data_IF_595552905596
#
_entry.id   IF_595552905596
#
_cell.length_a   1.000
_cell.length_b   1.000
_cell.length_c   1.000
_cell.angle_alpha   90.00
_cell.angle_beta   90.00
_cell.angle_gamma   90.00
#
_symmetry.space_group_name_H-M   'P 1'
#
loop_
_entity.id
_entity.type
_entity.pdbx_description
1 polymer ?
#
# COMPACT_ATOMS: atom_id res chain seq x y z
N UNK A 1 -19.92 -38.85 -2.59
CA UNK A 1 -19.23 -37.93 -3.07
C UNK A 1 -18.65 -36.46 -1.80
N UNK A 2 -20.12 -36.44 -0.85
CA UNK A 2 -20.26 -35.34 -0.18
C UNK A 2 -19.02 -35.91 0.94
N UNK A 3 -19.45 -37.36 2.09
CA UNK A 3 -18.24 -37.74 2.13
C UNK A 3 -17.29 -37.45 2.39
N UNK A 4 -16.64 -37.54 0.84
CA UNK A 4 -15.36 -37.68 0.09
C UNK A 4 -14.64 -36.25 0.06
N UNK A 5 -15.57 -35.39 0.43
CA UNK A 5 -15.21 -33.58 0.13
C UNK A 5 -15.16 -33.20 1.63
N UNK A 6 -15.88 -34.07 2.41
CA UNK A 6 -15.87 -33.72 4.21
C UNK A 6 -14.81 -34.11 4.54
N UNK A 7 -14.36 -35.30 4.38
CA UNK A 7 -13.15 -35.88 4.74
C UNK A 7 -12.14 -34.96 4.32
N UNK A 8 -12.03 -34.64 2.80
CA UNK A 8 -10.82 -33.75 2.36
C UNK A 8 -11.09 -32.66 3.22
N UNK A 9 -12.16 -31.74 3.40
CA UNK A 9 -11.71 -30.34 3.89
C UNK A 9 -11.02 -30.74 5.24
N UNK A 10 -11.96 -32.12 6.23
CA UNK A 10 -11.16 -31.95 7.46
C UNK A 10 -9.75 -32.31 7.36
N UNK A 11 -9.29 -33.13 6.50
CA UNK A 11 -7.91 -33.13 6.30
C UNK A 11 -6.62 -32.62 6.07
N UNK A 12 -7.73 -31.18 5.17
CA UNK A 12 -7.19 -29.57 5.14
C UNK A 12 -7.14 -29.07 6.01
N UNK A 13 -7.95 -29.18 7.04
CA UNK A 13 -7.81 -28.40 8.20
C UNK A 13 -6.99 -29.30 9.30
N UNK A 14 -6.65 -30.30 9.23
CA UNK A 14 -5.79 -30.84 10.50
C UNK A 14 -3.84 -30.49 9.83
N UNK A 15 -3.90 -30.09 8.65
CA UNK A 15 -2.54 -29.56 7.88
C UNK A 15 -2.44 -28.10 8.32
N UNK A 16 -3.37 -27.54 8.67
CA UNK A 16 -3.10 -25.88 9.14
C UNK A 16 -2.54 -25.81 10.57
N UNK A 17 -2.09 -26.59 11.39
CA UNK A 17 -1.37 -26.20 12.23
C UNK A 17 0.14 -25.82 12.16
N UNK A 18 0.34 -24.61 12.73
CA UNK A 18 1.39 -23.98 12.41
C UNK A 18 3.06 -25.18 13.21
N UNK A 19 3.57 -25.20 12.89
CA UNK A 19 5.00 -26.04 13.07
C UNK A 19 5.52 -25.84 15.01
N UNK A 20 5.44 -26.46 15.20
CA UNK A 20 6.03 -26.17 16.85
C UNK A 20 7.58 -25.11 16.63
N UNK A 21 7.45 -23.94 17.58
CA UNK A 21 9.11 -23.07 17.46
C UNK A 21 10.21 -24.03 17.99
N UNK A 22 11.31 -23.85 17.03
CA UNK A 22 12.87 -24.44 17.28
C UNK A 22 13.02 -23.92 18.89
N UNK A 23 14.18 -24.85 19.32
CA UNK A 23 14.61 -24.57 20.21
C UNK A 23 15.80 -23.52 20.17
N UNK A 24 16.45 -23.06 21.02
CA UNK A 24 17.23 -21.83 20.72
C UNK A 24 18.47 -22.88 19.96
N UNK A 25 18.75 -23.81 20.69
CA UNK A 25 20.10 -24.43 20.08
C UNK A 25 19.80 -24.77 18.31
N UNK A 26 18.55 -25.16 18.32
CA UNK A 26 17.99 -24.98 16.92
C UNK A 26 18.50 -24.18 16.09
N UNK A 27 17.23 -23.01 16.26
CA UNK A 27 16.89 -21.45 15.98
C UNK A 27 18.66 -21.05 15.43
N UNK A 28 19.59 -21.12 16.49
CA UNK A 28 20.99 -20.71 15.95
C UNK A 28 21.71 -21.63 14.89
N UNK A 29 21.85 -22.80 15.01
CA UNK A 29 22.16 -23.65 13.74
C UNK A 29 21.71 -23.42 12.65
N UNK A 30 20.68 -23.04 12.56
CA UNK A 30 19.83 -22.59 11.31
C UNK A 30 19.90 -21.22 10.81
N UNK A 31 20.10 -19.91 11.80
CA UNK A 31 20.81 -19.34 11.21
C UNK A 31 22.30 -18.44 10.80
N UNK A 32 23.33 -19.86 11.54
CA UNK A 32 24.77 -20.33 10.59
C UNK A 32 24.48 -20.83 9.34
N UNK A 33 23.58 -21.41 8.98
CA UNK A 33 23.19 -21.99 8.02
C UNK A 33 22.81 -21.02 6.72
N UNK A 34 21.99 -20.30 7.75
CA UNK A 34 21.84 -19.20 6.57
C UNK A 34 22.38 -18.11 5.93
N UNK A 35 23.50 -18.14 6.95
CA UNK A 35 24.64 -16.92 6.65
C UNK A 35 25.72 -17.13 5.86
N UNK A 36 25.43 -19.12 5.77
CA UNK A 36 26.43 -19.87 4.44
C UNK A 36 25.87 -19.60 3.50
N UNK A 37 24.59 -18.83 3.34
CA UNK A 37 23.57 -19.07 1.68
C UNK A 37 22.83 -19.82 2.11
N UNK A 38 22.49 -21.01 3.19
CA UNK A 38 21.08 -22.14 2.63
C UNK A 38 20.06 -20.95 2.65
N UNK A 39 19.19 -20.72 1.89
CA UNK A 39 17.81 -20.71 1.62
C UNK A 39 16.95 -21.49 2.08
N UNK A 40 17.30 -22.91 2.30
CA UNK A 40 16.05 -23.86 3.43
C UNK A 40 16.44 -23.84 4.78
N UNK A 41 16.78 -23.05 5.23
CA UNK A 41 17.18 -22.50 6.68
C UNK A 41 16.66 -21.40 6.97
N UNK A 42 16.60 -20.63 5.83
CA UNK A 42 15.88 -19.07 5.99
C UNK A 42 14.29 -19.52 6.15
N UNK A 43 13.55 -20.76 4.91
CA UNK A 43 12.38 -21.08 5.02
C UNK A 43 11.55 -21.27 6.02
N UNK A 44 12.82 -22.40 6.62
CA UNK A 44 12.53 -23.55 7.85
C UNK A 44 12.57 -22.08 9.01
N UNK A 45 13.50 -21.56 9.25
CA UNK A 45 13.18 -20.28 10.25
C UNK A 45 11.90 -19.61 10.25
N UNK A 46 10.97 -18.69 9.36
CA UNK A 46 10.01 -18.17 9.19
C UNK A 46 9.13 -19.04 9.29
N UNK A 47 9.19 -20.30 9.03
CA UNK A 47 7.68 -21.50 8.95
C UNK A 47 7.47 -21.63 10.52
N UNK A 48 8.92 -21.91 10.96
CA UNK A 48 8.46 -22.04 12.73
C UNK A 48 8.04 -20.73 13.73
N UNK A 49 8.29 -19.87 12.72
CA UNK A 49 8.32 -18.47 13.69
C UNK A 49 6.43 -17.71 13.33
N UNK A 50 5.95 -18.63 12.05
CA UNK A 50 4.67 -18.10 12.36
C UNK A 50 3.93 -18.05 13.24
N UNK A 51 3.42 -18.73 14.23
CA UNK A 51 2.97 -18.76 15.24
C UNK A 51 3.58 -17.27 16.26
N UNK A 52 4.33 -16.78 16.11
CA UNK A 52 5.07 -15.43 16.68
C UNK A 52 4.18 -14.38 16.18
N UNK A 53 4.08 -14.45 14.92
CA UNK A 53 3.08 -13.35 13.86
C UNK A 53 1.86 -13.95 14.24
N UNK A 54 1.39 -13.94 14.61
CA UNK A 54 -0.21 -14.89 15.00
C UNK A 54 -0.40 -13.83 16.10
N UNK A 55 0.31 -14.66 16.71
CA UNK A 55 0.40 -14.04 18.18
C UNK A 55 0.14 -12.39 18.20
N UNK A 56 1.59 -11.70 17.39
CA UNK A 56 1.35 -10.35 17.48
C UNK A 56 0.25 -9.68 16.85
N UNK A 57 -0.57 -10.18 15.58
CA UNK A 57 -1.47 -10.55 14.49
C UNK A 57 -2.53 -9.95 15.38
N UNK A 58 -2.57 -11.04 16.54
CA UNK A 58 -3.70 -11.09 17.09
C UNK A 58 -4.49 -9.44 18.16
N UNK A 59 -3.65 -9.00 18.94
CA UNK A 59 -3.26 -7.41 18.91
C UNK A 59 -4.17 -6.69 18.35
N UNK A 60 -4.34 -6.55 16.92
CA UNK A 60 -4.75 -5.70 16.24
C UNK A 60 -6.04 -6.18 15.26
N UNK A 61 -6.40 -6.89 15.86
CA UNK A 61 -7.51 -7.83 14.56
C UNK A 61 -8.60 -6.45 15.42
N UNK A 62 -8.96 -5.93 16.24
CA UNK A 62 -10.01 -5.35 16.42
C UNK A 62 -9.84 -4.02 15.55
N UNK A 63 -8.65 -3.64 14.80
CA UNK A 63 -8.59 -2.29 14.37
C UNK A 63 -8.13 -2.12 13.27
N UNK A 64 -8.62 -3.97 12.57
CA UNK A 64 -8.09 -3.68 10.93
C UNK A 64 -9.42 -4.69 10.63
N UNK A 65 -10.13 -4.31 9.50
CA UNK A 65 -10.87 -4.71 8.40
C UNK A 65 -10.94 -6.08 7.75
N UNK A 66 -9.43 -7.00 7.99
CA UNK A 66 -9.46 -7.68 7.81
C UNK A 66 -8.19 -8.55 7.87
N UNK A 67 -8.39 -9.66 8.88
CA UNK A 67 -7.31 -10.29 9.51
C UNK A 67 -6.24 -11.29 8.59
N UNK A 68 -6.92 -11.58 7.11
CA UNK A 68 -5.64 -11.92 6.44
C UNK A 68 -4.65 -11.24 6.08
N UNK A 69 -4.72 -10.25 6.26
CA UNK A 69 -4.06 -9.05 4.87
C UNK A 69 -3.18 -8.67 6.98
N UNK A 70 -3.28 -8.98 7.80
CA UNK A 70 -2.59 -8.48 9.15
C UNK A 70 -1.75 -9.83 9.15
N UNK A 71 -2.07 -11.10 8.71
CA UNK A 71 -0.89 -11.97 9.13
C UNK A 71 -0.11 -11.86 7.85
N UNK A 72 -0.13 -11.68 6.50
CA UNK A 72 0.63 -11.05 5.15
C UNK A 72 1.52 -9.86 5.98
N UNK A 73 1.02 -9.05 6.16
CA UNK A 73 1.80 -7.71 6.81
C UNK A 73 2.73 -8.24 7.66
N UNK A 74 2.37 -9.15 8.96
CA UNK A 74 3.60 -9.66 10.05
C UNK A 74 4.60 -10.66 9.62
N UNK A 75 3.64 -11.50 8.46
CA UNK A 75 5.01 -12.68 7.86
C UNK A 75 6.12 -11.72 7.35
N UNK A 76 5.49 -10.41 6.68
CA UNK A 76 7.09 -9.55 5.73
C UNK A 76 7.34 -9.32 6.81
N UNK A 77 7.17 -8.76 7.78
CA UNK A 77 7.57 -8.23 9.43
C UNK A 77 8.77 -9.18 9.67
N UNK A 78 8.27 -10.76 9.72
CA UNK A 78 9.06 -11.49 10.28
C UNK A 78 10.19 -11.87 9.02
N UNK A 79 10.08 -11.70 7.73
CA UNK A 79 10.94 -11.85 7.20
C UNK A 79 12.23 -10.83 6.76
N UNK A 80 11.53 -10.22 7.11
CA UNK A 80 12.58 -8.37 7.34
C UNK A 80 13.63 -9.19 8.60
N UNK A 81 12.79 -9.46 9.58
CA UNK A 81 13.70 -9.83 10.85
C UNK A 81 14.50 -10.98 10.62
N UNK A 82 14.37 -12.18 10.21
CA UNK A 82 15.16 -13.37 9.48
C UNK A 82 16.32 -12.32 8.76
N UNK A 83 15.84 -11.67 7.69
CA UNK A 83 17.31 -11.28 7.43
C UNK A 83 18.36 -10.41 7.63
N UNK A 84 17.50 -9.51 8.44
CA UNK A 84 18.63 -8.43 9.29
C UNK A 84 19.29 -8.76 10.91
N UNK A 85 18.61 -9.75 11.81
CA UNK A 85 19.39 -10.55 12.53
C UNK A 85 20.45 -10.77 12.58
N UNK A 86 21.01 -10.90 13.40
CA UNK A 86 22.82 -11.09 14.30
C UNK A 86 22.24 -11.10 15.21
N UNK A 87 23.34 -12.24 15.23
CA UNK A 87 23.13 -13.07 16.97
C UNK A 87 24.22 -12.04 18.19
N UNK A 88 25.11 -11.02 17.45
CA UNK A 88 26.00 -10.57 18.06
C UNK A 88 25.64 -9.43 19.66
N UNK A 89 24.23 -9.60 19.44
CA UNK A 89 23.67 -8.94 20.68
C UNK A 89 22.60 -9.12 21.66
N UNK A 90 23.20 -10.41 21.87
CA UNK A 90 22.91 -10.98 23.26
C UNK A 90 21.27 -10.82 23.64
N UNK A 91 20.79 -10.59 21.80
CA UNK A 91 19.12 -10.63 22.23
C UNK A 91 18.61 -11.65 21.53
N UNK A 92 17.61 -12.22 22.14
CA UNK A 92 16.43 -13.49 21.35
C UNK A 92 16.21 -12.90 20.58
N UNK A 93 16.16 -13.72 19.04
CA UNK A 93 15.46 -13.35 17.99
C UNK A 93 13.83 -13.19 18.21
N UNK A 94 13.06 -13.79 19.07
CA UNK A 94 11.52 -13.84 19.42
C UNK A 94 11.66 -12.11 19.42
N UNK A 95 12.25 -11.48 20.55
CA UNK A 95 12.43 -10.07 20.74
C UNK A 95 12.36 -8.92 19.61
N UNK A 96 13.90 -9.44 19.23
CA UNK A 96 13.78 -8.81 17.56
C UNK A 96 12.27 -8.95 16.84
N UNK A 97 12.23 -10.08 16.15
CA UNK A 97 11.35 -10.06 15.42
C UNK A 97 9.52 -9.54 15.92
N UNK A 98 9.84 -10.00 17.08
CA UNK A 98 8.28 -9.03 17.57
C UNK A 98 8.16 -7.59 17.37
N UNK A 99 9.25 -6.50 17.53
CA UNK A 99 9.31 -5.54 16.93
C UNK A 99 9.64 -5.79 15.21
N UNK A 100 10.19 -5.82 14.73
CA UNK A 100 10.00 -6.10 13.38
C UNK A 100 8.01 -6.33 13.10
N UNK A 101 7.69 -7.11 13.42
CA UNK A 101 6.59 -7.26 12.90
C UNK A 101 5.49 -6.43 13.36
N UNK A 102 5.26 -6.07 14.71
CA UNK A 102 4.59 -4.95 15.25
C UNK A 102 5.12 -3.68 14.05
N UNK A 103 6.22 -3.22 13.78
CA UNK A 103 6.31 -1.58 13.26
C UNK A 103 6.05 -2.28 11.63
N UNK A 104 6.27 -3.61 11.21
CA UNK A 104 5.35 -3.53 9.67
C UNK A 104 4.23 -3.37 9.92
N UNK A 105 3.09 -3.97 11.22
CA UNK A 105 1.82 -3.46 11.49
C UNK A 105 1.90 -1.93 11.44
N UNK A 106 1.91 -1.50 11.94
CA UNK A 106 2.02 -0.07 12.30
C UNK A 106 2.15 0.84 11.31
N UNK A 107 3.00 0.40 10.42
CA UNK A 107 3.71 0.75 9.27
C UNK A 107 1.97 1.03 8.08
N UNK A 108 1.62 -0.32 8.14
CA UNK A 108 0.56 -0.71 6.95
C UNK A 108 -0.41 0.71 7.71
N UNK A 109 -1.29 0.80 9.18
CA UNK A 109 -1.84 1.11 9.61
C UNK A 109 -2.22 2.74 9.19
N UNK A 110 -0.41 3.10 9.01
CA UNK A 110 -0.26 4.92 8.94
C UNK A 110 -0.72 5.08 7.00
N UNK A 111 0.16 3.99 6.03
CA UNK A 111 -0.71 3.85 4.88
C UNK A 111 -1.88 4.26 4.62
N UNK A 112 -2.33 2.90 5.39
CA UNK A 112 -4.23 3.07 5.19
C UNK A 112 -4.67 4.33 5.75
N UNK A 113 -4.69 4.68 6.89
CA UNK A 113 -5.14 6.11 7.72
C UNK A 113 -4.78 7.65 6.57
N UNK A 114 -3.57 7.47 5.34
CA UNK A 114 -3.35 7.80 4.22
C UNK A 114 -4.44 7.90 3.34
N UNK A 115 -5.17 6.82 3.20
CA UNK A 115 -5.85 6.51 1.84
C UNK A 115 -7.61 6.76 2.30
N UNK A 116 -7.49 6.49 3.58
CA UNK A 116 -8.96 6.86 4.16
C UNK A 116 -9.87 8.51 3.60
N UNK A 117 -8.64 9.74 3.20
CA UNK A 117 -9.54 10.51 2.57
C UNK A 117 -10.02 10.09 1.18
N UNK A 118 -9.22 8.94 0.25
CA UNK A 118 -9.83 9.21 -0.88
C UNK A 118 -10.68 9.01 -1.38
N UNK A 119 -12.13 9.98 -2.27
CA UNK A 119 -13.23 9.47 -3.09
C UNK A 119 -13.01 9.13 -4.26
N UNK A 120 -13.60 8.05 -4.52
CA UNK A 120 -14.09 8.01 -5.62
C UNK A 120 -14.91 8.87 -6.58
N UNK A 121 -14.75 9.32 -7.93
CA UNK A 121 -15.28 9.92 -8.86
C UNK A 121 -16.57 9.30 -8.97
N UNK A 122 -16.79 7.98 -9.17
CA UNK A 122 -17.81 7.07 -9.65
C UNK A 122 -18.82 6.98 -8.14
N UNK A 123 -18.27 7.06 -6.73
CA UNK A 123 -19.43 7.30 -5.79
C UNK A 123 -20.50 8.05 -5.46
N UNK A 124 -21.24 7.54 -5.47
CA UNK A 124 -22.63 8.09 -4.96
C UNK A 124 -22.58 8.86 -4.04
N UNK A 125 -23.18 10.26 -4.14
CA UNK A 125 -23.58 11.45 -3.44
C UNK A 125 -24.88 11.05 -2.86
N UNK A 126 -25.41 10.60 -1.83
CA UNK A 126 -26.78 11.05 -1.33
C UNK A 126 -26.95 12.51 -0.89
N UNK A 127 -27.56 12.89 -1.97
CA UNK A 127 -28.09 14.10 -1.77
C UNK A 127 -29.33 13.99 -1.26
N UNK A 128 -29.51 13.91 0.31
CA UNK A 128 -31.38 14.31 0.87
C UNK A 128 -32.43 13.83 0.15
N UNK A 129 -32.48 12.70 1.08
CA UNK A 129 -33.69 11.57 0.80
C UNK A 129 -34.68 11.50 -0.46
N UNK A 130 -33.90 11.95 -1.96
CA UNK A 130 -34.71 11.57 -2.96
C UNK A 130 -33.54 10.75 -3.66
N UNK A 131 -34.36 9.65 -4.61
CA UNK A 131 -33.70 8.83 -5.15
C UNK A 131 -32.85 8.80 -6.04
N UNK A 132 -32.44 10.20 -6.57
CA UNK A 132 -31.27 10.28 -7.26
C UNK A 132 -30.04 10.47 -6.83
N UNK A 133 -29.25 8.91 -7.53
CA UNK A 133 -27.93 9.04 -7.14
C UNK A 133 -27.16 10.15 -8.06
N UNK A 134 -26.25 11.10 -7.53
CA UNK A 134 -25.34 11.52 -8.48
C UNK A 134 -24.18 11.35 -8.25
N UNK A 135 -23.48 10.96 -9.07
CA UNK A 135 -21.78 10.76 -8.48
C UNK A 135 -21.12 11.91 -8.30
N UNK A 136 -20.04 12.08 -7.57
CA UNK A 136 -19.43 12.91 -7.39
C UNK A 136 -18.27 13.31 -8.51
N UNK A 137 -18.59 12.79 -10.23
CA UNK A 137 -18.14 13.04 -11.44
C UNK A 137 -18.93 13.77 -12.17
N UNK A 138 -20.54 14.06 -11.62
CA UNK A 138 -21.29 14.52 -12.04
C UNK A 138 -21.76 16.00 -11.49
N UNK A 139 -21.53 16.00 -10.28
CA UNK A 139 -21.26 17.01 -9.28
C UNK A 139 -19.98 18.42 -9.64
N UNK A 140 -19.06 17.75 -10.32
CA UNK A 140 -17.76 18.69 -10.35
C UNK A 140 -18.19 19.58 -11.33
N UNK A 141 -17.88 20.44 -11.30
CA UNK A 141 -18.35 22.05 -11.83
C UNK A 141 -16.78 21.94 -13.10
N UNK A 142 -17.17 22.25 -14.31
CA UNK A 142 -15.38 23.03 -15.04
C UNK A 142 -15.47 24.30 -14.62
N UNK A 143 -14.62 24.97 -14.01
CA UNK A 143 -13.86 25.91 -13.88
C UNK A 143 -13.50 27.08 -14.82
N UNK A 144 -14.01 26.03 -16.35
CA UNK A 144 -13.55 26.67 -17.83
C UNK A 144 -15.06 27.59 -18.22
N UNK A 145 -14.82 28.84 -18.07
CA UNK A 145 -15.51 30.06 -18.47
C UNK A 145 -15.07 30.09 -20.21
N UNK A 146 -16.17 29.19 -20.62
CA UNK A 146 -16.09 29.41 -22.38
C UNK A 146 -16.09 30.86 -22.61
N UNK A 147 -16.77 31.42 -22.28
CA UNK A 147 -16.59 33.27 -22.68
C UNK A 147 -15.43 33.88 -22.81
N UNK A 148 -15.16 34.01 -21.05
CA UNK A 148 -13.50 34.10 -21.13
C UNK A 148 -12.49 33.60 -22.06
N UNK A 149 -12.54 32.46 -22.44
CA UNK A 149 -11.42 32.13 -23.26
C UNK A 149 -12.00 32.36 -24.50
N UNK A 150 -12.99 32.33 -25.27
CA UNK A 150 -13.15 33.14 -26.38
C UNK A 150 -13.06 34.46 -26.64
N UNK A 151 -13.28 35.48 -25.64
CA UNK A 151 -12.58 36.77 -25.31
C UNK A 151 -11.03 36.86 -25.81
N UNK A 152 -10.36 36.05 -24.38
CA UNK A 152 -9.10 36.33 -24.50
C UNK A 152 -8.45 35.71 -25.65
N UNK A 153 -9.26 34.75 -26.44
CA UNK A 153 -8.85 34.04 -27.91
C UNK A 153 -8.84 34.76 -29.38
N UNK A 154 -9.86 36.52 -28.67
CA UNK A 154 -10.45 37.31 -29.79
C UNK A 154 -9.29 38.35 -29.58
N UNK A 155 -9.04 38.60 -28.38
CA UNK A 155 -8.36 39.67 -27.90
C UNK A 155 -6.55 39.60 -28.71
N UNK A 156 -6.21 37.99 -28.26
CA UNK A 156 -5.17 37.87 -28.79
C UNK A 156 -4.54 37.72 -30.55
N UNK A 157 -6.20 37.38 -31.01
CA UNK A 157 -6.44 37.49 -32.89
C UNK A 157 -5.53 38.78 -32.63
N UNK A 158 -6.59 39.95 -32.35
CA UNK A 158 -6.42 41.40 -32.47
C UNK A 158 -5.35 42.11 -32.51
N UNK A 159 -5.02 41.60 -31.44
CA UNK A 159 -3.33 41.97 -30.91
C UNK A 159 -2.53 41.81 -31.59
N UNK A 160 -2.57 39.97 -32.88
CA UNK A 160 -1.60 39.98 -33.56
C UNK A 160 -1.21 40.16 -34.74
N UNK A 161 -2.20 40.76 -35.41
CA UNK A 161 -2.72 41.65 -36.36
C UNK A 161 -2.30 42.90 -35.72
N UNK A 162 -2.28 43.56 -35.02
CA UNK A 162 -2.01 44.87 -34.47
C UNK A 162 -0.82 44.92 -34.63
N UNK A 163 -0.14 43.73 -34.24
CA UNK A 163 1.35 43.88 -34.19
C UNK A 163 2.13 43.47 -35.48
N UNK A 164 1.42 42.86 -36.57
CA UNK A 164 1.57 42.87 -37.86
C UNK A 164 1.63 43.62 -38.95
N UNK A 165 0.72 44.93 -38.18
CA UNK A 165 0.51 46.11 -38.79
C UNK A 165 1.44 46.97 -38.75
N UNK A 166 1.27 46.94 -37.32
CA UNK A 166 1.54 48.48 -36.80
C UNK A 166 3.31 48.23 -36.73
N UNK A 167 3.91 47.48 -36.04
CA UNK A 167 5.28 47.27 -35.81
C UNK A 167 6.23 46.92 -36.82
N UNK A 168 7.48 47.37 -37.19
CA UNK A 168 8.41 46.77 -37.89
C UNK A 168 9.75 46.52 -37.43
N UNK A 169 10.36 45.82 -37.90
CA UNK A 169 11.57 45.13 -37.63
C UNK A 169 11.87 44.49 -36.51
N UNK A 170 12.87 45.51 -35.80
CA UNK A 170 13.56 44.69 -34.09
C UNK A 170 12.63 44.83 -33.15
N UNK A 171 11.62 45.81 -32.92
CA UNK A 171 10.10 46.02 -32.41
C UNK A 171 9.28 45.10 -32.60
N UNK A 172 9.23 44.52 -33.49
CA UNK A 172 8.38 43.25 -33.85
C UNK A 172 8.43 41.72 -33.29
N UNK A 173 9.80 41.82 -33.62
CA UNK A 173 11.10 40.63 -32.85
C UNK A 173 10.81 40.88 -31.84
N UNK A 174 11.10 41.77 -31.17
CA UNK A 174 11.15 41.79 -29.38
C UNK A 174 10.09 41.21 -28.74
N UNK A 175 8.77 41.67 -29.76
CA UNK A 175 7.40 41.42 -28.71
C UNK A 175 7.14 39.65 -28.93
N UNK A 176 7.18 39.19 -30.30
CA UNK A 176 7.57 38.03 -31.01
C UNK A 176 8.36 36.72 -29.54
N UNK A 177 9.08 37.43 -29.21
CA UNK A 177 10.26 36.62 -28.59
C UNK A 177 9.95 36.86 -27.05
N UNK A 178 8.86 37.24 -26.60
CA UNK A 178 8.43 38.02 -25.00
C UNK A 178 7.20 37.14 -24.81
N UNK A 179 6.13 37.43 -25.77
CA UNK A 179 4.79 36.62 -25.20
C UNK A 179 4.45 36.02 -26.68
#
# INVERSE_FOLDING_TARGET
VILSKMLFFALHLESKTLPKPLSEKEERAEFEKYKNGDLTARDKLIRHNLRLVAHIAKKYYQNSQDNEDLMSIGTIGLIKAVQSFTYDKNTRFSTYASRCIENEILMSFRKQKGSENIVYLDDNLEINNDSSKISLKESLRDDFETEEFCENRETRREISTLVAEKLQGRERQIIIMRY
#
